data_IF_701845488500
#
_entry.id   IF_701845488500
#
_cell.length_a   1.000
_cell.length_b   1.000
_cell.length_c   1.000
_cell.angle_alpha   90.00
_cell.angle_beta   90.00
_cell.angle_gamma   90.00
#
_symmetry.space_group_name_H-M   'P 1'
#
loop_
_entity.id
_entity.type
_entity.pdbx_description
1 polymer ?
#
# COMPACT_ATOMS: atom_id res chain seq x y z
N UNK A 1 14.49 -1.38 -13.93
CA UNK A 1 14.25 -1.12 -13.00
C UNK A 1 14.88 -1.64 -11.77
N UNK A 2 15.24 -0.90 -11.04
CA UNK A 2 15.89 -1.49 -9.33
C UNK A 2 15.03 -2.01 -8.74
N UNK A 3 14.99 -3.25 -7.94
CA UNK A 3 13.93 -3.23 -7.04
C UNK A 3 13.59 -2.48 -5.41
N UNK A 4 15.04 -1.40 -5.45
CA UNK A 4 14.78 0.05 -4.39
C UNK A 4 13.98 0.80 -5.29
N UNK A 5 14.05 1.01 -6.13
CA UNK A 5 13.42 1.96 -7.24
C UNK A 5 11.92 1.77 -7.82
N UNK A 6 12.12 0.66 -8.04
CA UNK A 6 10.48 0.16 -7.98
C UNK A 6 9.30 0.29 -6.60
N UNK A 7 10.22 -0.12 -5.52
CA UNK A 7 9.41 0.06 -3.96
C UNK A 7 9.40 1.04 -3.64
N UNK A 8 10.16 2.34 -4.12
CA UNK A 8 10.42 3.41 -3.60
C UNK A 8 8.59 4.12 -4.65
N UNK A 9 8.54 3.64 -6.08
CA UNK A 9 7.53 4.21 -7.01
C UNK A 9 6.16 3.56 -6.12
N UNK A 10 6.25 2.71 -6.22
CA UNK A 10 5.04 2.07 -5.71
C UNK A 10 4.62 2.53 -4.28
N UNK A 11 5.57 2.54 -3.14
CA UNK A 11 5.48 3.12 -1.55
C UNK A 11 4.95 4.84 -2.11
N UNK A 12 5.00 5.49 -3.12
CA UNK A 12 4.77 6.65 -2.72
C UNK A 12 3.91 7.16 -3.87
N UNK A 13 2.99 6.22 -4.90
CA UNK A 13 1.59 5.77 -5.20
C UNK A 13 0.78 5.47 -3.89
N UNK A 14 0.95 4.41 -2.84
CA UNK A 14 0.43 4.29 -1.78
C UNK A 14 0.26 5.45 -1.11
N UNK A 15 1.37 6.45 -0.67
CA UNK A 15 1.48 7.80 0.01
C UNK A 15 0.17 8.90 -0.89
N UNK A 16 0.48 8.53 -1.86
CA UNK A 16 -0.36 9.53 -3.04
C UNK A 16 -1.96 9.18 -2.67
N UNK A 17 -2.28 8.21 -3.01
CA UNK A 17 -3.47 7.01 -3.05
C UNK A 17 -4.14 7.89 -1.26
N UNK A 18 -3.52 7.39 -0.12
CA UNK A 18 -3.61 7.66 0.89
C UNK A 18 -3.72 9.27 1.38
N UNK A 19 -2.81 9.98 1.21
CA UNK A 19 -2.54 11.25 1.28
C UNK A 19 -3.91 11.85 0.71
N UNK A 20 -4.76 11.77 -0.12
CA UNK A 20 -5.84 11.96 -1.39
C UNK A 20 -7.07 12.01 -0.94
N UNK A 21 -6.72 11.46 0.28
CA UNK A 21 -8.21 11.25 1.37
C UNK A 21 -8.14 12.25 2.47
N UNK A 22 -8.93 13.24 2.81
CA UNK A 22 -8.79 14.31 4.30
C UNK A 22 -9.98 13.17 4.53
N UNK A 23 -9.38 12.79 5.77
CA UNK A 23 -9.69 11.85 7.09
C UNK A 23 -10.76 12.73 7.53
N UNK A 24 -10.59 13.88 8.10
CA UNK A 24 -11.99 14.64 8.07
C UNK A 24 -13.65 14.74 7.62
N UNK A 25 -13.13 14.46 6.22
CA UNK A 25 -14.24 14.38 5.37
C UNK A 25 -15.15 13.64 5.19
N UNK A 26 -15.25 12.61 5.70
CA UNK A 26 -15.43 11.04 5.92
C UNK A 26 -16.32 11.16 7.75
N UNK A 27 -17.67 10.94 7.49
CA UNK A 27 -18.34 10.61 8.83
C UNK A 27 -17.85 8.82 9.47
N UNK A 28 -16.97 8.61 10.35
CA UNK A 28 -17.05 7.71 10.72
C UNK A 28 -16.53 6.34 10.68
N UNK A 29 -16.61 5.73 9.19
CA UNK A 29 -16.96 4.76 9.15
C UNK A 29 -17.09 4.35 7.54
N UNK A 30 -15.98 3.85 6.71
CA UNK A 30 -15.63 3.86 5.06
C UNK A 30 -16.68 2.64 5.02
N UNK A 31 -16.81 3.04 3.42
CA UNK A 31 -17.49 2.22 2.50
C UNK A 31 -17.29 2.21 1.49
N UNK A 32 -17.76 1.31 0.14
CA UNK A 32 -17.92 1.03 -1.15
C UNK A 32 -19.11 1.39 -1.73
N UNK A 33 -19.26 2.24 -2.90
CA UNK A 33 -20.73 2.58 -3.78
C UNK A 33 -19.96 1.80 -5.19
N UNK A 34 -19.96 0.63 -5.13
CA UNK A 34 -20.79 -0.11 -6.68
C UNK A 34 -21.54 0.38 -7.04
N UNK A 35 -21.44 1.76 -7.65
CA UNK A 35 -23.05 2.41 -8.45
C UNK A 35 -23.80 1.33 -9.84
N UNK A 36 -25.23 1.84 -9.34
CA UNK A 36 -25.85 1.19 -10.71
C UNK A 36 -26.56 2.06 -11.20
N UNK A 37 -26.57 3.75 -11.61
CA UNK A 37 -26.37 4.40 -12.88
C UNK A 37 -25.65 5.69 -11.92
N UNK A 38 -26.42 6.19 -11.14
CA UNK A 38 -27.15 5.71 -9.92
C UNK A 38 -28.56 5.33 -9.84
N UNK A 39 -28.05 4.10 -9.41
CA UNK A 39 -29.31 3.13 -9.05
C UNK A 39 -30.35 2.18 -10.63
N UNK A 40 -29.65 1.80 -11.92
CA UNK A 40 -29.75 1.11 -12.95
C UNK A 40 -29.19 0.25 -14.05
N UNK A 41 -28.41 1.51 -14.57
CA UNK A 41 -27.11 1.12 -15.22
C UNK A 41 -25.95 1.81 -15.44
N UNK A 42 -25.03 1.62 -14.97
CA UNK A 42 -23.46 2.07 -14.47
C UNK A 42 -22.74 1.53 -15.29
N UNK A 43 -22.01 1.79 -15.60
CA UNK A 43 -20.24 1.15 -16.89
C UNK A 43 -20.07 0.65 -15.11
N UNK A 44 -18.87 -0.81 -15.46
CA UNK A 44 -18.72 -0.86 -14.35
C UNK A 44 -17.88 -0.45 -13.41
N UNK A 45 -17.51 -0.33 -12.27
CA UNK A 45 -16.24 0.34 -11.41
C UNK A 45 -16.52 0.32 -9.96
N UNK A 46 -15.22 0.29 -9.06
CA UNK A 46 -15.36 0.29 -7.81
C UNK A 46 -15.11 1.69 -7.27
N UNK A 47 -15.67 2.29 -5.77
CA UNK A 47 -15.79 3.38 -5.60
C UNK A 47 -15.51 3.54 -4.15
N UNK A 48 -15.31 4.65 -3.15
CA UNK A 48 -14.91 4.70 -2.10
C UNK A 48 -15.29 6.29 -1.72
N UNK A 49 -16.49 6.61 -0.48
CA UNK A 49 -17.32 6.52 0.03
C UNK A 49 -17.38 6.23 1.54
N UNK A 50 -18.43 6.54 2.28
CA UNK A 50 -18.61 5.70 3.61
C UNK A 50 -19.94 5.83 3.86
N UNK A 51 -20.65 5.04 4.89
CA UNK A 51 -22.38 4.46 4.98
C UNK A 51 -22.64 5.30 5.90
N UNK A 52 -23.55 6.13 5.65
CA UNK A 52 -24.25 6.96 6.63
C UNK A 52 -25.51 5.83 7.35
N UNK A 53 -25.00 6.34 8.47
CA UNK A 53 -26.68 5.29 9.15
C UNK A 53 -25.45 3.81 10.15
N UNK A 54 -24.94 4.05 11.47
CA UNK A 54 -24.72 3.75 12.24
C UNK A 54 -23.62 2.43 11.78
N UNK A 55 -22.91 2.16 11.99
CA UNK A 55 -21.89 0.62 11.48
C UNK A 55 -22.31 -0.27 12.78
N UNK A 56 -23.52 -1.06 12.74
CA UNK A 56 -24.49 -2.06 14.02
C UNK A 56 -23.48 -3.24 13.85
N UNK A 57 -22.61 -3.80 12.79
CA UNK A 57 -21.81 -4.68 12.68
C UNK A 57 -20.04 -4.31 13.28
N UNK A 58 -19.89 -5.05 14.68
CA UNK A 58 -18.65 -4.69 14.84
C UNK A 58 -17.28 -5.11 14.20
N UNK A 59 -17.26 -5.91 13.14
CA UNK A 59 -16.75 -6.98 12.42
C UNK A 59 -16.00 -6.00 11.07
N UNK A 60 -17.72 -4.68 10.80
CA UNK A 60 -16.74 -4.23 9.79
C UNK A 60 -16.06 -2.38 9.78
N UNK A 61 -16.77 -2.43 11.76
CA UNK A 61 -15.87 -1.42 12.22
C UNK A 61 -14.37 -1.76 12.42
N UNK A 62 -14.08 -2.92 12.81
CA UNK A 62 -12.64 -3.39 12.90
C UNK A 62 -11.66 -3.69 11.62
N UNK A 63 -12.80 -3.88 10.50
CA UNK A 63 -12.06 -4.07 8.84
C UNK A 63 -11.47 -2.74 8.78
N UNK A 64 -12.41 -1.53 8.89
CA UNK A 64 -12.62 -0.19 8.43
C UNK A 64 -11.03 0.53 9.17
N UNK A 65 -10.92 -0.32 10.17
CA UNK A 65 -9.95 0.77 11.25
C UNK A 65 -8.52 0.01 11.18
N UNK A 66 -8.75 -0.88 10.32
CA UNK A 66 -7.27 -1.80 9.66
C UNK A 66 -6.96 -1.43 8.30
N UNK A 67 -7.96 -0.89 7.71
CA UNK A 67 -7.42 -0.13 6.44
C UNK A 67 -7.51 1.37 6.25
N UNK A 68 -7.91 1.76 7.26
CA UNK A 68 -7.54 3.60 6.75
C UNK A 68 -6.22 4.35 6.43
N UNK A 69 -6.67 5.54 5.67
CA UNK A 69 -5.31 5.88 4.91
C UNK A 69 -4.13 6.28 5.97
N UNK A 70 -4.34 7.10 7.63
CA UNK A 70 -3.64 6.83 8.27
C UNK A 70 -3.01 5.79 9.01
N UNK A 71 -3.35 4.53 8.86
CA UNK A 71 -2.58 3.15 9.24
C UNK A 71 -1.59 2.87 7.38
N UNK A 72 -2.25 3.42 6.55
CA UNK A 72 -1.30 3.23 5.57
C UNK A 72 -0.23 4.41 5.79
N UNK A 73 -0.40 5.64 5.84
CA UNK A 73 0.79 6.40 5.92
C UNK A 73 1.78 6.13 7.00
N UNK A 74 1.45 5.41 7.63
CA UNK A 74 2.36 5.20 8.74
C UNK A 74 3.21 3.90 8.83
N UNK A 75 2.27 2.97 7.53
CA UNK A 75 3.46 1.81 6.85
C UNK A 75 4.00 2.45 5.68
N UNK A 76 3.76 3.29 5.25
CA UNK A 76 4.86 4.05 4.09
C UNK A 76 6.02 4.66 4.70
N UNK A 77 6.01 5.07 5.93
CA UNK A 77 6.96 5.90 6.41
C UNK A 77 7.92 4.75 7.44
N UNK A 78 7.07 3.48 7.58
CA UNK A 78 8.13 2.25 7.83
C UNK A 78 8.95 1.25 7.16
N UNK A 79 7.62 1.23 5.78
CA UNK A 79 8.19 1.10 4.49
C UNK A 79 9.72 1.92 3.95
N UNK A 80 9.94 2.57 3.90
CA UNK A 80 10.72 3.88 3.86
C UNK A 80 11.74 3.78 4.51
N UNK A 81 11.41 3.85 6.04
CA UNK A 81 12.61 3.65 7.11
C UNK A 81 13.08 2.02 7.03
N UNK A 82 12.64 1.10 6.59
CA UNK A 82 13.25 -0.43 6.09
C UNK A 82 14.52 -0.19 5.65
N UNK A 83 14.10 0.16 3.96
CA UNK A 83 14.61 0.05 2.71
C UNK A 83 15.82 1.50 3.22
N UNK A 84 15.71 2.18 3.89
CA UNK A 84 16.99 3.18 4.10
C UNK A 84 17.93 2.22 5.03
N UNK A 85 17.94 1.35 6.00
CA UNK A 85 18.24 0.33 6.69
C UNK A 85 19.03 -0.53 6.00
N UNK A 86 18.19 -1.30 5.29
CA UNK A 86 18.60 -2.35 4.18
C UNK A 86 19.72 -1.96 3.16
N UNK A 87 19.34 -0.56 2.24
CA UNK A 87 19.95 -0.01 1.60
C UNK A 87 21.94 0.18 2.52
N UNK A 88 21.89 0.88 3.76
CA UNK A 88 22.95 1.14 4.34
C UNK A 88 23.25 -0.17 5.02
N UNK A 89 22.73 -1.32 5.29
CA UNK A 89 23.51 -2.89 5.34
C UNK A 89 23.98 -3.20 4.19
N UNK A 90 23.34 -2.87 2.66
CA UNK A 90 24.48 -3.00 1.50
C UNK A 90 25.59 -2.56 1.30
N UNK A 91 25.79 -1.04 1.26
CA UNK A 91 26.62 -0.17 1.63
C UNK A 91 27.86 -0.75 2.50
N UNK A 92 27.21 -0.85 3.65
CA UNK A 92 28.54 -1.51 4.93
C UNK A 92 28.62 -2.93 4.59
N UNK A 93 27.94 -3.56 3.68
CA UNK A 93 28.79 -5.17 3.29
C UNK A 93 28.02 -6.32 4.24
N UNK A 94 26.53 -6.02 5.24
CA UNK A 94 26.35 -6.68 6.50
C UNK A 94 25.65 -7.87 5.42
N UNK A 95 25.93 -8.34 4.65
CA UNK A 95 25.34 -9.40 3.77
C UNK A 95 25.39 -11.15 3.81
N UNK A 96 24.62 -11.89 4.60
CA UNK A 96 24.82 -13.10 4.75
C UNK A 96 24.81 -13.32 3.04
N UNK A 97 26.04 -14.10 2.54
CA UNK A 97 26.06 -13.97 0.73
C UNK A 97 26.08 -12.94 -0.05
N UNK A 98 26.42 -11.58 0.76
CA UNK A 98 26.70 -10.47 0.00
C UNK A 98 25.54 -10.41 -0.27
N UNK A 99 25.21 -8.85 -1.10
CA UNK A 99 23.94 -8.17 -1.47
C UNK A 99 22.65 -8.71 -1.93
N UNK A 100 22.89 -9.52 -2.73
CA UNK A 100 21.91 -10.75 -3.62
C UNK A 100 21.46 -11.33 -2.08
N UNK A 101 21.81 -11.97 -1.22
CA UNK A 101 21.37 -12.15 0.18
C UNK A 101 20.22 -11.35 0.87
N UNK A 102 20.69 -10.19 0.83
CA UNK A 102 19.76 -9.15 1.52
C UNK A 102 18.91 -8.75 0.74
N UNK A 103 18.82 -8.55 -0.92
CA UNK A 103 17.77 -8.63 -1.72
C UNK A 103 16.57 -9.23 -1.49
N UNK A 104 17.13 -10.49 -1.14
CA UNK A 104 16.36 -11.66 -1.15
C UNK A 104 15.11 -12.06 -0.11
N UNK A 105 16.26 -11.27 1.16
CA UNK A 105 15.40 -11.84 2.41
C UNK A 105 14.69 -10.20 3.09
N UNK A 106 15.22 -9.15 2.44
CA UNK A 106 14.73 -7.64 2.92
C UNK A 106 13.85 -7.19 2.20
N UNK A 107 14.13 -7.13 0.42
CA UNK A 107 13.43 -6.13 -0.15
C UNK A 107 12.40 -7.00 -1.44
N UNK A 108 12.63 -8.30 -1.64
CA UNK A 108 11.73 -9.47 -2.15
C UNK A 108 10.64 -9.56 -1.76
N UNK A 109 10.14 -10.10 -0.64
CA UNK A 109 9.30 -9.68 0.58
C UNK A 109 8.31 -8.87 0.24
N UNK A 110 8.90 -7.40 0.15
CA UNK A 110 7.75 -5.89 0.37
C UNK A 110 7.19 -5.60 -0.58
N UNK A 111 8.24 -6.28 -2.26
CA UNK A 111 7.96 -6.36 -3.54
C UNK A 111 6.75 -7.17 -4.11
N UNK A 112 7.13 -8.11 -3.88
CA UNK A 112 5.54 -9.24 -4.11
C UNK A 112 4.23 -8.82 -3.62
N UNK A 113 3.98 -7.57 -2.65
CA UNK A 113 2.85 -6.82 -2.04
C UNK A 113 2.45 -6.36 -3.72
N UNK A 114 3.06 -5.86 -4.47
CA UNK A 114 2.78 -5.39 -5.71
C UNK A 114 2.86 -6.25 -6.79
N UNK A 115 2.90 -7.81 -6.91
CA UNK A 115 3.37 -8.85 -8.03
C UNK A 115 1.94 -8.78 -9.09
N UNK A 116 1.27 -7.43 -8.92
CA UNK A 116 -0.08 -7.75 -9.35
C UNK A 116 0.73 -6.45 -10.48
N UNK A 117 1.18 -5.15 -10.52
CA UNK A 117 1.58 -4.40 -10.94
C UNK A 117 2.17 -4.46 -12.04
N UNK A 118 2.50 -4.10 -13.10
CA UNK A 118 2.88 -4.48 -14.83
C UNK A 118 4.36 -4.07 -14.83
N UNK A 119 5.09 -3.45 -13.87
CA UNK A 119 6.35 -2.80 -13.91
C UNK A 119 7.32 -4.27 -13.17
N UNK A 120 6.15 -5.04 -12.31
CA UNK A 120 6.99 -5.83 -11.24
C UNK A 120 7.81 -7.03 -12.10
N UNK A 121 7.30 -7.79 -13.47
CA UNK A 121 8.43 -8.58 -14.08
C UNK A 121 9.41 -7.54 -14.70
N UNK A 122 9.34 -6.12 -14.64
CA UNK A 122 10.45 -5.67 -14.76
C UNK A 122 11.58 -5.10 -14.06
N UNK A 123 11.59 -5.54 -12.60
CA UNK A 123 12.91 -5.46 -11.70
C UNK A 123 14.29 -6.23 -11.88
N UNK A 124 15.33 -5.64 -11.94
CA UNK A 124 16.06 -6.20 -11.85
C UNK A 124 16.35 -5.97 -10.54
N UNK A 125 17.34 -7.59 -9.99
CA UNK A 125 17.52 -8.15 -8.67
C UNK A 125 18.94 -7.81 -8.20
N UNK A 126 19.46 -7.48 -9.57
CA UNK A 126 21.43 -7.39 -8.79
C UNK A 126 21.37 -6.13 -9.35
#
# INVERSE_FOLDING_TARGET
>A
MGVVEFLLARIDEDEQVASAIDSKQLDSGWSTSYNQFGLANTPPGWYITPHIGLAYEEEGARHIARFNPERVLREVTAKRALIKSTIKRIEEGWGYHGNEGIVCADLRPMAEVYSDHPDFASIVWE
#
